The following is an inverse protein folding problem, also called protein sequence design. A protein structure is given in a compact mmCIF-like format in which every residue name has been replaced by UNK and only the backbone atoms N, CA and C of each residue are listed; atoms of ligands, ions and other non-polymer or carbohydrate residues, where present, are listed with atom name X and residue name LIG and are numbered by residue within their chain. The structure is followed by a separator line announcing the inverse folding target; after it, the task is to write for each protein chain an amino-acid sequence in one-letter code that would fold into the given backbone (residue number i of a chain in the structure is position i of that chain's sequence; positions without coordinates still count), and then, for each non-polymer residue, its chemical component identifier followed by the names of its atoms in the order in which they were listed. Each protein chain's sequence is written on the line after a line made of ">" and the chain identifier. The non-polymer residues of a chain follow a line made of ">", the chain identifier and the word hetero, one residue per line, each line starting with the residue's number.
data_IF_959114399130
#
_entry.id   IF_959114399130
#
_cell.length_a   1.000
_cell.length_b   1.000
_cell.length_c   1.000
_cell.angle_alpha   90.00
_cell.angle_beta   90.00
_cell.angle_gamma   90.00
#
_symmetry.space_group_name_H-M   'P 1'
#
loop_
_entity.id
_entity.type
_entity.pdbx_description
1 polymer ?
#
# COMPACT_ATOMS: atom_id res chain seq x y z
N UNK A 1 -7.88 2.20 8.49
CA UNK A 1 -7.32 1.94 10.03
C UNK A 1 -5.78 1.20 9.78
N UNK A 2 -5.42 0.35 8.80
CA UNK A 2 -4.19 0.09 9.14
C UNK A 2 -3.23 0.92 9.30
N UNK A 3 -3.35 2.29 8.20
CA UNK A 3 -2.63 3.30 8.02
C UNK A 3 -2.36 4.27 9.25
N UNK A 4 -3.24 4.46 10.17
CA UNK A 4 -3.02 5.12 11.26
C UNK A 4 -2.30 4.36 12.51
N UNK A 5 -2.37 2.88 12.38
CA UNK A 5 -1.71 1.70 13.56
C UNK A 5 -0.03 1.94 12.74
N UNK A 6 -0.26 1.99 11.63
CA UNK A 6 1.38 1.98 10.75
C UNK A 6 2.07 3.20 10.89
N UNK A 7 1.51 4.18 10.81
CA UNK A 7 1.83 5.32 10.59
C UNK A 7 2.86 5.74 11.88
N UNK A 8 2.84 5.87 13.38
CA UNK A 8 3.48 6.10 14.42
C UNK A 8 4.82 4.87 14.28
N UNK A 9 5.14 4.11 13.90
CA UNK A 9 5.96 2.75 13.89
C UNK A 9 6.16 3.68 13.04
N UNK A 10 6.18 3.93 11.64
CA UNK A 10 7.13 4.19 10.83
C UNK A 10 7.20 5.55 10.94
N UNK A 11 6.54 7.18 11.53
CA UNK A 11 7.76 7.77 11.75
C UNK A 11 8.74 7.86 12.94
N UNK A 12 8.58 6.83 13.88
CA UNK A 12 9.59 6.65 14.94
C UNK A 12 10.35 5.85 14.37
N UNK A 13 10.31 4.54 13.01
CA UNK A 13 11.76 4.25 12.44
C UNK A 13 12.42 5.20 11.67
N UNK A 14 11.75 6.37 11.22
CA UNK A 14 12.32 7.68 9.91
C UNK A 14 13.69 8.66 11.23
N UNK A 15 12.75 8.49 12.42
CA UNK A 15 13.68 9.28 13.40
C UNK A 15 14.88 8.10 14.10
N UNK A 16 14.59 7.19 14.22
CA UNK A 16 16.16 6.18 14.81
C UNK A 16 17.14 6.17 13.45
N UNK A 17 16.63 6.18 11.63
CA UNK A 17 17.27 6.33 11.04
C UNK A 17 17.75 7.38 10.43
N UNK A 18 17.43 8.44 10.82
CA UNK A 18 17.97 9.99 11.06
C UNK A 18 17.56 10.39 9.36
N UNK A 19 16.63 9.74 8.81
CA UNK A 19 15.80 9.88 7.53
C UNK A 19 14.59 10.35 7.64
N UNK A 20 14.44 11.58 6.80
CA UNK A 20 13.36 12.59 6.58
C UNK A 20 11.73 11.58 7.09
N UNK A 21 11.21 12.25 7.77
CA UNK A 21 9.77 11.58 8.48
C UNK A 21 8.61 11.58 7.35
N UNK A 22 8.61 13.03 6.67
CA UNK A 22 7.85 12.73 5.84
C UNK A 22 8.11 11.70 4.59
N UNK A 23 8.59 11.42 4.14
CA UNK A 23 9.36 9.93 3.04
C UNK A 23 8.27 9.01 3.88
N UNK A 24 8.50 8.87 5.12
CA UNK A 24 8.26 7.33 5.75
C UNK A 24 6.35 7.69 5.25
N UNK A 25 6.04 8.90 6.14
CA UNK A 25 4.24 9.15 6.17
C UNK A 25 3.96 8.92 4.82
N UNK A 26 4.46 9.69 3.82
CA UNK A 26 4.31 9.35 2.32
C UNK A 26 4.31 8.12 1.76
N UNK A 27 5.07 7.14 1.93
CA UNK A 27 5.42 6.08 1.97
C UNK A 27 4.19 5.04 2.71
N UNK A 28 3.89 5.25 4.41
CA UNK A 28 2.73 4.68 4.99
C UNK A 28 0.95 4.64 4.30
N UNK A 29 1.12 6.03 3.85
CA UNK A 29 -0.24 6.60 2.90
C UNK A 29 -0.81 5.78 1.89
N UNK A 30 0.58 6.12 1.05
CA UNK A 30 0.51 5.26 -0.57
C UNK A 30 0.14 3.53 -0.47
N UNK A 31 0.73 3.53 0.75
CA UNK A 31 0.93 1.45 0.92
C UNK A 31 -0.44 1.38 1.34
N UNK A 32 -1.21 2.26 2.02
CA UNK A 32 -2.72 1.76 2.53
C UNK A 32 -3.28 1.86 1.32
N UNK A 33 -3.22 2.95 0.74
CA UNK A 33 -4.27 3.03 -0.70
C UNK A 33 -4.10 1.82 -1.72
N UNK A 34 -2.90 1.24 -1.62
CA UNK A 34 -2.64 -0.36 -2.80
C UNK A 34 -3.14 -1.30 -2.13
N UNK A 35 -4.39 -1.41 -1.46
CA UNK A 35 -4.01 -2.34 -0.85
C UNK A 35 -5.33 -3.74 -1.35
N UNK A 36 -4.90 -4.22 -2.75
CA UNK A 36 -5.93 -4.89 -3.68
C UNK A 36 -5.85 -6.36 -3.87
N UNK A 37 -5.04 -6.86 -2.28
CA UNK A 37 -5.11 -7.80 -1.96
C UNK A 37 -6.42 -8.97 -1.23
N UNK A 38 -6.77 -8.30 -0.41
CA UNK A 38 -8.20 -7.93 0.41
C UNK A 38 -9.36 -7.78 -0.49
N UNK A 39 -10.40 -8.91 -0.85
CA UNK A 39 -11.50 -8.56 -1.51
C UNK A 39 -12.56 -7.62 -0.79
N UNK A 40 -12.09 -6.83 0.33
CA UNK A 40 -13.16 -5.99 0.94
C UNK A 40 -13.70 -4.56 0.42
N UNK A 41 -12.94 -4.29 -0.69
CA UNK A 41 -12.80 -3.16 -1.05
C UNK A 41 -14.44 -3.02 -1.97
N UNK A 42 -15.48 -2.13 -1.18
CA UNK A 42 -16.70 -2.19 -2.08
C UNK A 42 -16.88 -2.50 -3.38
N UNK A 43 -15.44 -1.92 -4.37
CA UNK A 43 -15.36 -1.82 -5.51
C UNK A 43 -15.14 -2.89 -6.30
N UNK A 44 -14.41 -3.59 -5.43
CA UNK A 44 -14.19 -5.81 -5.65
C UNK A 44 -15.72 -5.87 -5.70
N UNK A 45 -16.36 -5.81 -4.43
CA UNK A 45 -17.34 -6.58 -4.38
C UNK A 45 -18.45 -6.46 -5.55
N UNK A 46 -18.54 -5.38 -5.86
CA UNK A 46 -19.57 -4.69 -7.07
C UNK A 46 -18.94 -5.35 -8.11
N UNK A 47 -18.28 -6.14 -8.34
CA UNK A 47 -17.89 -6.84 -9.57
C UNK A 47 -17.90 -8.47 -9.24
N UNK A 48 -18.08 -9.00 -7.94
CA UNK A 48 -17.89 -9.94 -7.66
C UNK A 48 -19.37 -10.69 -8.07
N UNK A 49 -20.56 -10.01 -7.96
CA UNK A 49 -21.42 -10.70 -8.06
C UNK A 49 -21.70 -11.36 -9.15
N UNK A 50 -21.86 -10.21 -10.43
CA UNK A 50 -21.98 -10.56 -11.96
C UNK A 50 -20.97 -10.94 -12.54
N UNK A 51 -20.11 -11.26 -12.07
CA UNK A 51 -18.38 -11.57 -12.81
C UNK A 51 -17.92 -13.30 -12.75
N UNK A 52 -19.20 -13.66 -11.96
CA UNK A 52 -18.88 -15.04 -11.13
C UNK A 52 -17.59 -15.57 -10.84
N UNK A 53 -15.99 -14.72 -10.42
CA UNK A 53 -15.26 -14.60 -9.95
C UNK A 53 -15.19 -15.40 -8.58
N UNK A 54 -14.20 -16.34 -8.21
CA UNK A 54 -13.53 -16.65 -7.09
C UNK A 54 -13.06 -15.75 -6.45
N UNK A 55 -12.78 -15.98 -4.80
CA UNK A 55 -12.37 -15.43 -3.95
C UNK A 55 -10.43 -15.35 -4.52
N UNK A 56 -10.12 -16.45 -4.70
CA UNK A 56 -8.59 -16.95 -5.27
C UNK A 56 -8.55 -16.11 -6.26
N UNK A 57 -9.48 -15.68 -7.56
CA UNK A 57 -9.13 -15.20 -9.01
C UNK A 57 -8.37 -13.85 -8.31
N UNK A 58 -9.31 -12.89 -7.30
CA UNK A 58 -9.29 -11.25 -6.99
C UNK A 58 -7.86 -11.69 -5.97
N UNK A 59 -7.40 -12.87 -5.31
CA UNK A 59 -6.60 -12.82 -4.36
C UNK A 59 -5.27 -13.29 -5.48
N UNK A 60 -4.86 -13.52 -6.37
CA UNK A 60 -3.90 -13.69 -7.39
C UNK A 60 -3.93 -12.70 -7.84
N UNK A 61 -4.74 -11.96 -9.02
CA UNK A 61 -4.27 -10.73 -9.87
C UNK A 61 -4.35 -10.01 -8.96
N UNK A 62 -4.70 -9.88 -7.91
CA UNK A 62 -4.54 -8.20 -6.58
C UNK A 62 -3.16 -8.30 -6.36
N UNK A 63 -2.50 -9.47 -5.67
CA UNK A 63 -1.59 -9.94 -5.50
C UNK A 63 -0.45 -9.12 -6.25
N UNK A 64 -0.53 -9.47 -7.70
CA UNK A 64 0.55 -9.38 -9.16
C UNK A 64 0.05 -7.95 -8.90
N UNK A 65 -0.60 -7.26 -8.87
CA UNK A 65 -0.92 -5.62 -9.23
C UNK A 65 -0.30 -5.07 -7.44
N UNK A 66 -0.76 -5.31 -6.56
CA UNK A 66 0.06 -4.66 -5.23
C UNK A 66 1.23 -5.22 -5.58
N UNK A 67 2.05 -6.22 -5.61
CA UNK A 67 4.03 -6.03 -5.98
C UNK A 67 4.51 -5.23 -7.11
N UNK A 68 3.58 -4.49 -8.43
CA UNK A 68 4.12 -4.17 -9.10
C UNK A 68 3.82 -2.18 -8.33
N UNK A 69 2.72 -2.43 -7.69
CA UNK A 69 2.67 -1.23 -6.98
C UNK A 69 3.66 -0.77 -6.60
N UNK A 70 3.76 -1.82 -5.25
CA UNK A 70 4.72 -1.56 -3.90
C UNK A 70 5.94 -1.44 -4.70
N UNK A 71 6.51 -2.05 -5.54
CA UNK A 71 7.59 -1.44 -6.41
C UNK A 71 7.68 0.27 -6.82
N UNK A 72 6.65 0.43 -7.57
CA UNK A 72 6.83 1.43 -8.39
C UNK A 72 6.65 2.72 -7.38
N UNK A 73 6.23 2.75 -6.02
CA UNK A 73 6.43 3.36 -5.11
C UNK A 73 7.44 3.25 -4.05
N UNK A 74 8.06 2.27 -3.98
CA UNK A 74 9.40 2.24 -3.47
C UNK A 74 10.44 2.85 -4.31
N UNK A 75 10.12 3.04 -5.80
CA UNK A 75 11.33 4.01 -6.66
C UNK A 75 10.66 5.35 -6.45
N UNK A 76 9.66 5.79 -6.60
CA UNK A 76 9.52 7.06 -6.79
C UNK A 76 9.38 7.99 -5.58
N UNK A 77 8.84 6.82 -4.50
CA UNK A 77 9.06 7.92 -2.99
C UNK A 77 10.57 8.56 -2.89
N UNK A 78 11.10 7.57 -2.71
CA UNK A 78 12.96 8.08 -2.84
C UNK A 78 13.40 9.33 -3.64
N UNK A 79 12.83 8.99 -5.43
CA UNK A 79 12.91 9.89 -5.99
C UNK A 79 12.54 11.46 -5.81
N UNK A 80 11.04 11.54 -5.47
CA UNK A 80 10.71 13.07 -5.14
C UNK A 80 10.79 13.40 -3.96
N UNK A 81 10.81 11.89 -3.05
CA UNK A 81 11.49 13.08 -1.40
C UNK A 81 12.95 11.95 -1.06
N UNK A 82 13.63 12.48 -1.15
CA UNK A 82 15.19 12.17 -0.55
C UNK A 82 15.11 11.62 0.42
N UNK A 83 15.34 10.47 1.03
CA UNK A 83 15.87 10.20 2.32
C UNK A 83 16.87 10.56 3.54
N UNK A 84 17.57 11.83 2.62
CA UNK A 84 18.06 12.89 3.42
C UNK A 84 17.88 14.04 2.79
#
# INVERSE_FOLDING_TARGET
>A
AAALVVLPIAISTAKQLDANPRTFAIAVMLAASISFIAPFEPSCILVYGPGKYKFMDFVKTGIGLTAILSVVVLFLIPYFWPLR
#
